data_IF_299894592999
#
_entry.id   IF_299894592999
#
_cell.length_a   1.000
_cell.length_b   1.000
_cell.length_c   1.000
_cell.angle_alpha   90.00
_cell.angle_beta   90.00
_cell.angle_gamma   90.00
#
_symmetry.space_group_name_H-M   'P 1'
#
loop_
_entity.id
_entity.type
_entity.pdbx_description
1 polymer ?
#
# COMPACT_ATOMS: atom_id res chain seq x y z
N UNK A 1 8.25 -12.52 -23.99
CA UNK A 1 8.51 -12.04 -22.94
C UNK A 1 9.69 -11.20 -22.67
N UNK A 2 9.54 -8.82 -22.43
CA UNK A 2 10.58 -8.38 -22.74
C UNK A 2 11.38 -8.54 -21.62
N UNK A 3 12.31 -8.73 -21.38
CA UNK A 3 13.30 -8.89 -20.31
C UNK A 3 14.02 -7.63 -20.05
N UNK A 4 14.44 -6.71 -21.03
CA UNK A 4 14.81 -5.46 -21.15
C UNK A 4 14.61 -4.25 -20.50
N UNK A 5 12.99 -4.71 -20.02
CA UNK A 5 12.83 -3.33 -18.69
C UNK A 5 13.03 -4.19 -17.82
N UNK A 6 13.40 -5.20 -17.29
CA UNK A 6 13.15 -5.80 -15.85
C UNK A 6 14.64 -5.39 -15.36
N UNK A 7 14.13 -5.11 -13.89
CA UNK A 7 14.73 -5.02 -12.68
C UNK A 7 15.06 -6.07 -11.83
N UNK A 8 15.71 -6.05 -10.61
CA UNK A 8 16.45 -6.94 -10.10
C UNK A 8 14.84 -7.80 -9.38
N UNK A 9 13.79 -7.02 -8.91
CA UNK A 9 13.12 -7.66 -8.25
C UNK A 9 12.38 -8.61 -9.45
N UNK A 10 12.08 -8.17 -10.45
CA UNK A 10 11.76 -8.96 -11.45
C UNK A 10 12.70 -9.93 -11.90
N UNK A 11 13.56 -10.02 -12.07
CA UNK A 11 14.57 -10.91 -11.89
C UNK A 11 14.81 -12.26 -10.64
N UNK A 12 14.62 -12.09 -9.83
CA UNK A 12 15.03 -12.71 -8.36
C UNK A 12 13.46 -13.42 -8.00
N UNK A 13 12.10 -12.82 -8.68
CA UNK A 13 11.11 -13.39 -9.17
C UNK A 13 10.57 -14.63 -10.15
N UNK A 14 11.51 -14.64 -11.62
CA UNK A 14 11.25 -15.22 -12.42
C UNK A 14 11.77 -16.55 -12.17
N UNK A 15 11.04 -17.41 -12.17
CA UNK A 15 10.84 -19.22 -11.69
C UNK A 15 12.16 -19.40 -13.09
N UNK A 16 12.50 -19.13 -14.40
CA UNK A 16 13.02 -19.82 -15.92
C UNK A 16 14.25 -18.58 -15.63
N UNK A 17 14.53 -17.82 -14.96
CA UNK A 17 15.98 -17.15 -14.72
C UNK A 17 16.60 -17.69 -12.99
N UNK A 18 15.77 -17.89 -12.00
CA UNK A 18 15.99 -18.42 -10.77
C UNK A 18 16.54 -20.13 -10.90
N UNK A 19 15.63 -21.06 -12.06
CA UNK A 19 16.11 -22.41 -12.24
C UNK A 19 17.67 -22.26 -12.85
N UNK A 20 17.99 -21.55 -13.89
CA UNK A 20 19.05 -20.90 -14.80
C UNK A 20 20.33 -20.97 -13.23
N UNK A 21 20.09 -20.42 -12.54
CA UNK A 21 20.95 -20.11 -11.51
C UNK A 21 21.11 -20.96 -10.58
N UNK A 22 20.12 -21.71 -9.94
CA UNK A 22 20.10 -22.75 -9.06
C UNK A 22 20.11 -24.15 -9.48
N UNK A 23 20.31 -24.21 -10.62
CA UNK A 23 20.32 -25.64 -11.62
C UNK A 23 20.20 -25.90 -12.82
N UNK A 24 20.89 -25.38 -13.62
CA UNK A 24 21.05 -25.02 -14.69
C UNK A 24 20.72 -26.05 -16.06
N UNK A 25 20.09 -25.91 -17.25
CA UNK A 25 19.87 -27.11 -17.91
C UNK A 25 20.23 -25.94 -19.30
N UNK A 26 19.99 -26.86 -20.47
CA UNK A 26 20.46 -26.63 -21.50
C UNK A 26 20.03 -25.17 -22.26
N UNK A 27 18.87 -25.32 -22.16
CA UNK A 27 17.76 -24.60 -22.73
C UNK A 27 18.02 -23.06 -21.80
N UNK A 28 17.74 -23.12 -20.73
CA UNK A 28 17.82 -21.92 -20.13
C UNK A 28 19.37 -21.54 -20.07
N UNK A 29 20.81 -22.17 -19.71
CA UNK A 29 21.94 -21.38 -20.22
C UNK A 29 21.92 -20.95 -21.95
N UNK A 30 21.87 -21.54 -22.68
CA UNK A 30 21.62 -21.29 -24.14
C UNK A 30 21.12 -19.74 -24.21
N UNK A 31 19.57 -19.35 -23.26
CA UNK A 31 18.64 -18.53 -23.37
C UNK A 31 19.31 -17.30 -22.83
N UNK A 32 19.52 -17.67 -21.70
CA UNK A 32 20.44 -16.45 -20.87
C UNK A 32 21.49 -15.81 -21.28
N UNK A 33 22.65 -16.93 -21.96
CA UNK A 33 24.12 -16.75 -22.42
C UNK A 33 23.92 -15.66 -23.73
N UNK A 34 22.79 -16.08 -25.08
CA UNK A 34 22.35 -15.33 -25.68
C UNK A 34 21.97 -14.05 -25.34
N UNK A 35 20.73 -13.98 -24.13
CA UNK A 35 20.04 -12.83 -23.68
C UNK A 35 21.19 -12.45 -23.26
N UNK A 36 21.93 -12.34 -22.54
CA UNK A 36 23.53 -11.16 -21.68
C UNK A 36 24.18 -10.82 -22.89
N UNK A 37 24.26 -11.67 -23.74
CA UNK A 37 25.00 -10.92 -25.27
C UNK A 37 25.02 -9.90 -25.81
N UNK A 38 23.39 -9.92 -26.18
CA UNK A 38 22.50 -8.69 -26.59
C UNK A 38 21.88 -7.95 -25.48
N UNK A 39 22.01 -7.56 -24.51
CA UNK A 39 22.27 -7.08 -23.40
C UNK A 39 23.62 -6.34 -22.21
N UNK A 40 24.75 -6.06 -23.08
CA UNK A 40 26.16 -5.95 -22.04
C UNK A 40 25.54 -5.08 -20.76
N UNK A 41 24.42 -4.07 -21.16
CA UNK A 41 24.20 -2.88 -20.21
C UNK A 41 24.00 -3.80 -18.68
N UNK A 42 23.18 -4.83 -19.13
CA UNK A 42 22.38 -5.63 -17.84
C UNK A 42 23.10 -6.11 -17.21
N UNK A 43 24.42 -7.10 -17.45
CA UNK A 43 25.03 -7.80 -17.15
C UNK A 43 25.88 -8.04 -15.67
N UNK A 44 25.84 -6.19 -15.01
CA UNK A 44 25.85 -5.73 -13.62
C UNK A 44 24.41 -6.53 -12.62
N UNK A 45 23.50 -6.08 -13.43
CA UNK A 45 22.33 -6.15 -12.95
C UNK A 45 22.01 -7.49 -12.79
N UNK A 46 21.98 -8.67 -13.44
CA UNK A 46 22.12 -9.98 -14.03
C UNK A 46 23.02 -10.22 -12.76
N UNK A 47 24.57 -10.12 -12.91
CA UNK A 47 25.49 -10.87 -11.64
C UNK A 47 24.62 -10.48 -10.20
N UNK A 48 23.86 -9.00 -10.08
CA UNK A 48 23.57 -8.77 -8.95
C UNK A 48 22.46 -9.50 -8.39
N UNK A 49 21.28 -10.17 -9.30
CA UNK A 49 20.47 -11.07 -8.57
C UNK A 49 20.29 -12.27 -8.84
N UNK A 50 21.58 -12.77 -9.42
CA UNK A 50 22.13 -14.11 -9.12
C UNK A 50 22.62 -14.25 -7.87
N UNK A 51 24.23 -13.07 -6.96
CA UNK A 51 24.13 -13.27 -6.19
C UNK A 51 23.23 -13.18 -4.77
N UNK A 52 22.00 -12.62 -5.08
CA UNK A 52 20.93 -12.30 -4.17
C UNK A 52 20.21 -13.74 -3.97
N UNK A 53 19.74 -14.60 -5.40
CA UNK A 53 19.44 -15.96 -5.13
C UNK A 53 20.14 -16.84 -4.62
N UNK A 54 21.54 -16.86 -4.93
CA UNK A 54 22.65 -17.82 -4.53
C UNK A 54 23.17 -17.59 -3.23
N UNK A 55 22.49 -15.88 -2.50
CA UNK A 55 23.27 -15.87 -0.86
C UNK A 55 21.87 -15.85 0.03
N UNK A 56 20.65 -16.74 -0.37
CA UNK A 56 18.90 -17.16 0.03
C UNK A 56 19.47 -18.37 0.19
N UNK A 57 20.26 -19.01 1.36
CA UNK A 57 19.65 -19.66 2.14
C UNK A 57 18.60 -20.18 2.78
N UNK A 58 17.60 -21.11 2.57
CA UNK A 58 17.04 -21.18 4.11
C UNK A 58 17.87 -21.66 5.34
N UNK A 59 17.20 -20.78 6.72
CA UNK A 59 17.88 -21.30 7.31
C UNK A 59 17.35 -21.93 8.59
N UNK A 60 16.33 -22.87 8.10
CA UNK A 60 15.90 -23.98 8.47
C UNK A 60 15.11 -24.74 7.58
N UNK A 61 15.65 -25.41 6.34
CA UNK A 61 14.88 -26.63 6.21
C UNK A 61 14.46 -28.17 7.40
N UNK A 62 13.84 -27.45 7.35
CA UNK A 62 13.47 -29.27 8.51
C UNK A 62 13.52 -30.32 7.53
N UNK A 63 14.31 -31.41 7.60
CA UNK A 63 13.98 -32.64 6.80
C UNK A 63 12.82 -33.46 8.20
N UNK A 64 11.67 -33.17 7.45
CA UNK A 64 10.47 -33.59 8.26
C UNK A 64 10.66 -35.09 7.87
N UNK A 65 11.29 -35.45 8.88
CA UNK A 65 11.24 -37.59 8.75
C UNK A 65 10.22 -37.82 8.99
N UNK A 66 9.99 -39.29 8.42
CA UNK A 66 8.45 -39.71 7.86
C UNK A 66 7.65 -39.77 9.60
N UNK A 67 8.55 -40.08 11.00
CA UNK A 67 8.29 -40.43 12.01
C UNK A 67 7.21 -39.09 12.26
N UNK A 68 7.95 -37.95 12.20
CA UNK A 68 7.34 -35.86 12.33
C UNK A 68 6.47 -35.80 11.45
N UNK A 69 6.46 -36.49 10.18
CA UNK A 69 5.38 -36.28 9.30
C UNK A 69 4.49 -36.49 10.31
N UNK A 70 4.11 -38.34 10.39
CA UNK A 70 3.11 -38.90 10.82
C UNK A 70 2.49 -38.50 12.51
N UNK A 71 3.82 -38.47 13.04
CA UNK A 71 3.14 -37.67 14.33
C UNK A 71 2.14 -36.32 14.20
N UNK A 72 2.85 -35.17 13.22
CA UNK A 72 1.95 -33.78 12.79
C UNK A 72 0.46 -34.60 12.43
N UNK A 73 0.13 -35.36 11.17
CA UNK A 73 -0.82 -35.90 10.66
C UNK A 73 -1.85 -36.53 11.98
N UNK A 74 -1.37 -37.29 13.01
CA UNK A 74 -2.37 -37.75 13.71
C UNK A 74 -2.85 -36.43 14.88
N UNK A 75 -1.91 -35.64 15.22
CA UNK A 75 -2.44 -34.45 15.61
C UNK A 75 -3.81 -33.94 15.34
N UNK A 76 -3.06 -33.66 14.17
CA UNK A 76 -4.26 -32.63 13.07
C UNK A 76 -5.55 -33.86 12.70
N UNK A 77 -5.82 -34.93 12.66
CA UNK A 77 -6.67 -35.84 12.94
C UNK A 77 -7.67 -35.93 14.39
N UNK A 78 -6.60 -35.80 15.67
CA UNK A 78 -7.58 -36.08 16.38
C UNK A 78 -7.70 -34.59 16.92
N UNK A 79 -7.39 -33.62 16.56
CA UNK A 79 -8.06 -32.39 16.85
C UNK A 79 -9.22 -31.74 16.20
N UNK A 80 -9.54 -32.27 14.93
CA UNK A 80 -10.47 -32.86 14.30
C UNK A 80 -11.81 -33.58 14.66
N UNK A 81 -11.35 -34.77 15.30
CA UNK A 81 -12.28 -35.51 16.06
C UNK A 81 -12.72 -35.19 17.20
N UNK A 82 -12.24 -34.00 17.63
CA UNK A 82 -12.30 -33.69 19.03
C UNK A 82 -12.87 -32.82 19.46
N UNK A 83 -12.83 -31.53 18.22
CA UNK A 83 -13.87 -30.62 17.50
C UNK A 83 -15.11 -31.32 17.35
N UNK A 84 -15.78 -31.95 16.54
CA UNK A 84 -16.60 -33.25 16.09
C UNK A 84 -17.51 -33.48 17.67
N UNK A 85 -16.85 -33.55 18.93
CA UNK A 85 -17.64 -34.77 19.89
C UNK A 85 -18.13 -33.18 20.64
N UNK A 86 -17.89 -31.90 20.68
CA UNK A 86 -17.88 -31.08 21.82
C UNK A 86 -18.79 -29.69 20.79
N UNK A 87 -19.61 -30.34 19.96
CA UNK A 87 -21.11 -29.01 19.49
C UNK A 87 -21.71 -30.02 18.17
N UNK A 88 -23.27 -30.93 18.91
CA UNK A 88 -24.01 -30.90 18.01
C UNK A 88 -25.37 -30.61 19.22
N UNK A 89 -25.59 -29.07 19.04
CA UNK A 89 -27.08 -28.82 19.02
C UNK A 89 -26.54 -27.94 17.48
N UNK A 90 -27.58 -28.10 17.01
CA UNK A 90 -27.89 -27.52 15.52
C UNK A 90 -28.84 -26.16 16.35
N UNK A 91 -29.27 -25.13 15.58
CA UNK A 91 -29.98 -25.25 14.16
C UNK A 91 -29.47 -24.44 12.62
N UNK A 92 -30.39 -24.88 12.24
CA UNK A 92 -30.35 -25.12 10.21
C UNK A 92 -30.26 -23.70 9.60
N UNK A 93 -29.98 -24.05 8.27
CA UNK A 93 -30.24 -23.16 7.49
C UNK A 93 -30.97 -22.09 6.83
N UNK A 94 -31.25 -20.78 7.48
CA UNK A 94 -31.63 -20.53 6.33
C UNK A 94 -31.44 -18.69 5.96
N UNK A 95 -31.17 -18.61 4.74
CA UNK A 95 -30.52 -17.16 3.84
C UNK A 95 -31.95 -16.44 4.93
N UNK A 96 -31.48 -15.15 4.33
CA UNK A 96 -31.93 -13.78 4.48
C UNK A 96 -32.25 -12.97 5.75
N UNK A 97 -31.38 -11.60 5.40
CA UNK A 97 -31.57 -10.56 6.31
C UNK A 97 -30.85 -10.56 7.74
N UNK A 98 -30.14 -10.04 8.12
CA UNK A 98 -29.68 -8.58 9.06
C UNK A 98 -28.25 -8.09 8.75
N UNK A 99 -28.51 -6.63 8.54
CA UNK A 99 -27.59 -5.32 9.00
C UNK A 99 -26.63 -5.64 10.35
N UNK A 100 -25.52 -5.90 10.38
CA UNK A 100 -24.96 -5.72 11.61
C UNK A 100 -23.63 -5.90 11.83
N UNK A 101 -23.09 -4.27 11.36
CA UNK A 101 -21.70 -3.73 11.99
C UNK A 101 -20.29 -4.80 12.06
N UNK A 102 -19.84 -5.47 10.66
CA UNK A 102 -18.52 -5.94 10.27
C UNK A 102 -17.28 -4.56 9.90
N UNK A 103 -18.01 -3.22 10.89
CA UNK A 103 -16.87 -2.36 10.27
C UNK A 103 -16.24 -1.58 11.98
N UNK A 104 -16.18 -2.30 12.93
CA UNK A 104 -15.87 -1.66 13.90
C UNK A 104 -14.07 -2.19 14.41
N UNK A 105 -13.18 -2.41 13.85
CA UNK A 105 -11.88 -2.15 14.15
C UNK A 105 -11.13 -1.26 13.29
N UNK A 106 -11.43 0.12 13.29
CA UNK A 106 -10.36 1.04 12.87
C UNK A 106 -10.05 2.14 13.98
N UNK A 107 -8.70 1.86 14.48
CA UNK A 107 -8.53 2.76 16.00
C UNK A 107 -8.37 3.96 15.00
N UNK A 108 -9.05 4.90 15.87
CA UNK A 108 -9.51 6.27 15.79
C UNK A 108 -8.48 7.11 15.79
N UNK A 109 -7.31 7.16 15.20
CA UNK A 109 -6.02 7.79 15.20
C UNK A 109 -5.20 8.51 13.82
N UNK A 110 -6.30 8.09 13.32
CA UNK A 110 -6.22 9.21 11.96
C UNK A 110 -6.86 10.33 11.01
N UNK A 111 -8.12 10.54 12.34
CA UNK A 111 -9.65 11.12 12.02
C UNK A 111 -9.13 12.69 12.15
N UNK A 112 -8.70 12.91 13.20
CA UNK A 112 -7.98 14.13 13.59
C UNK A 112 -7.10 14.47 12.38
N UNK A 113 -6.04 13.70 12.04
CA UNK A 113 -5.29 14.12 10.98
C UNK A 113 -6.10 14.43 9.32
N UNK A 114 -7.12 13.50 9.38
CA UNK A 114 -7.74 13.87 8.17
C UNK A 114 -8.83 14.99 8.56
N UNK A 115 -8.85 15.74 9.12
CA UNK A 115 -9.56 16.90 9.53
C UNK A 115 -8.54 18.50 9.22
N UNK A 116 -7.35 17.28 10.43
CA UNK A 116 -6.45 19.01 9.72
C UNK A 116 -6.09 19.14 8.28
N UNK A 117 -5.78 17.78 7.70
CA UNK A 117 -5.05 17.87 6.58
C UNK A 117 -6.74 18.81 5.83
N UNK A 118 -7.84 18.48 5.60
CA UNK A 118 -8.97 18.98 4.96
C UNK A 118 -8.79 20.50 5.36
N UNK A 119 -8.35 20.58 6.73
CA UNK A 119 -8.93 22.00 6.89
C UNK A 119 -7.57 22.74 6.21
N UNK A 120 -6.15 22.40 6.21
CA UNK A 120 -5.46 23.27 5.85
C UNK A 120 -5.62 23.21 4.37
N UNK A 121 -6.01 22.13 3.59
CA UNK A 121 -6.21 22.43 1.93
C UNK A 121 -7.21 23.05 1.41
N UNK A 122 -8.15 23.46 2.77
CA UNK A 122 -9.32 24.71 2.35
C UNK A 122 -8.79 25.91 2.70
N UNK A 123 -7.75 25.91 3.41
CA UNK A 123 -7.09 27.39 3.86
C UNK A 123 -6.12 27.79 2.62
N UNK A 124 -5.26 26.65 1.98
CA UNK A 124 -4.95 26.70 0.65
C UNK A 124 -5.59 27.59 -0.44
N UNK A 125 -6.22 26.94 -0.26
CA UNK A 125 -7.68 26.88 -1.17
C UNK A 125 -8.01 27.99 -1.52
N UNK A 126 -8.33 28.82 -0.49
CA UNK A 126 -9.06 30.12 0.08
C UNK A 126 -7.77 31.26 0.01
N UNK A 127 -6.50 30.64 0.52
CA UNK A 127 -5.27 32.00 0.18
C UNK A 127 -4.99 31.84 -1.51
N UNK A 128 -5.28 30.90 -1.68
CA UNK A 128 -4.72 31.06 -3.61
C UNK A 128 -5.93 31.33 -4.20
N UNK A 129 -7.38 31.79 -3.79
CA UNK A 129 -8.04 32.39 -4.44
C UNK A 129 -9.04 33.83 -3.99
N UNK A 130 -7.96 34.44 -2.87
CA UNK A 130 -8.46 35.14 -2.39
C UNK A 130 -7.79 36.31 -3.57
N UNK A 131 -8.75 36.95 -4.48
CA UNK A 131 -8.24 38.49 -4.72
C UNK A 131 -8.82 39.32 -4.04
N UNK A 132 -7.70 40.05 -3.46
CA UNK A 132 -7.83 41.10 -2.66
C UNK A 132 -9.13 42.10 -3.27
N UNK A 133 -10.04 42.52 -2.96
CA UNK A 133 -10.96 43.47 -3.10
C UNK A 133 -9.95 44.27 -3.08
N UNK A 134 -9.88 45.20 -4.46
CA UNK A 134 -9.00 46.45 -4.39
C UNK A 134 -9.99 47.44 -3.47
N UNK A 135 -8.73 47.83 -2.61
CA UNK A 135 -9.30 48.77 -1.31
C UNK A 135 -9.89 50.06 -1.72
N UNK A 136 -11.18 50.52 -1.76
CA UNK A 136 -11.91 51.07 -2.76
C UNK A 136 -11.45 52.65 -2.12
N UNK A 137 -10.83 53.58 -2.41
CA UNK A 137 -10.46 54.72 -1.88
C UNK A 137 -11.34 55.70 -1.08
N UNK A 138 -11.75 55.70 -0.15
CA UNK A 138 -12.22 56.57 0.83
C UNK A 138 -11.99 57.84 0.26
N UNK A 139 -12.85 58.01 -0.88
CA UNK A 139 -13.16 59.49 -0.96
C UNK A 139 -14.46 60.11 -1.21
N UNK A 140 -15.07 60.96 -1.12
CA UNK A 140 -16.33 61.17 -1.14
C UNK A 140 -17.62 61.13 -0.03
N UNK A 141 -17.41 61.41 1.44
CA UNK A 141 -18.41 62.15 1.77
C UNK A 141 -18.28 63.55 2.02
N UNK A 142 -18.64 64.02 1.03
CA UNK A 142 -18.68 65.35 0.99
C UNK A 142 -20.01 65.51 1.37
N UNK A 143 -20.51 65.42 2.92
CA UNK A 143 -21.19 66.09 3.67
C UNK A 143 -21.12 67.16 4.32
N UNK A 144 -21.24 68.51 3.64
CA UNK A 144 -22.22 69.48 4.00
C UNK A 144 -22.47 69.67 5.71
N UNK A 145 -21.04 70.05 6.55
CA UNK A 145 -21.47 70.46 7.82
C UNK A 145 -21.45 71.91 7.60
N UNK A 146 -22.35 72.51 7.38
CA UNK A 146 -22.81 74.29 7.73
C UNK A 146 -22.52 73.91 8.93
N UNK A 147 -21.45 75.02 9.27
CA UNK A 147 -21.38 75.59 10.48
C UNK A 147 -22.34 76.48 11.28
N UNK A 148 -22.24 75.79 12.60
CA UNK A 148 -23.65 76.25 13.15
C UNK A 148 -23.03 78.13 14.00
N UNK A 149 -22.22 78.48 13.66
CA UNK A 149 -22.27 79.89 14.04
C UNK A 149 -22.65 80.83 13.28
N UNK A 150 -23.28 80.22 12.01
CA UNK A 150 -24.08 81.41 10.87
C UNK A 150 -25.65 81.79 11.71
N UNK A 151 -25.59 81.53 12.63
CA UNK A 151 -27.15 81.69 13.29
C UNK A 151 -27.27 82.72 14.58
N UNK A 152 -26.01 83.21 14.98
CA UNK A 152 -26.05 84.25 15.92
C UNK A 152 -25.14 85.48 15.66
N UNK A 153 -25.88 86.19 14.57
CA UNK A 153 -25.22 87.60 14.62
C UNK A 153 -26.62 88.35 13.23
N UNK A 154 -27.17 89.48 14.10
CA UNK A 154 -28.46 90.20 13.32
C UNK A 154 -29.77 89.08 13.63
#
# INVERSE_FOLDING_TARGET
MNYKDYDIANFITDEFFIQWIKNPNENNSHFWEKWMEQHPEKRAMVNEAANLIRSVKYAYSPEFTDKMYVETFEQILKADNEQSSVKHSKPTPNSSSSKGSFLSFIPLRGIAASLLVLFCLWAQYEAFNYRPEPVEKAETSDQKIQPVWAKIHY
#
